data_IF_868151380338
#
_entry.id   IF_868151380338
#
_cell.length_a   1.000
_cell.length_b   1.000
_cell.length_c   1.000
_cell.angle_alpha   90.00
_cell.angle_beta   90.00
_cell.angle_gamma   90.00
#
_symmetry.space_group_name_H-M   'P 1'
#
loop_
_entity.id
_entity.type
_entity.pdbx_description
1 polymer ?
#
# COMPACT_ATOMS: atom_id res chain seq x y z
N UNK A 1 -27.33 0.43 14.84
CA UNK A 1 -26.39 -0.65 15.17
C UNK A 1 -26.30 -1.87 14.32
N UNK A 2 -25.13 -2.14 13.51
CA UNK A 2 -25.04 -3.65 12.89
C UNK A 2 -24.71 -4.63 14.12
N UNK A 3 -25.96 -5.51 13.59
CA UNK A 3 -25.99 -6.07 14.64
C UNK A 3 -25.40 -7.73 14.58
N UNK A 4 -24.29 -7.35 16.02
CA UNK A 4 -23.10 -8.32 15.82
C UNK A 4 -23.33 -10.09 15.65
N UNK A 5 -22.95 -10.51 15.43
CA UNK A 5 -23.11 -11.90 15.37
C UNK A 5 -21.91 -12.56 16.59
N UNK A 6 -23.48 -13.80 17.04
CA UNK A 6 -22.65 -14.14 18.58
C UNK A 6 -22.17 -15.92 18.19
N UNK A 7 -21.23 -15.85 19.20
CA UNK A 7 -20.20 -17.26 19.04
C UNK A 7 -19.80 -17.39 20.41
N UNK A 8 -20.40 -17.91 21.32
CA UNK A 8 -20.07 -18.91 22.48
C UNK A 8 -18.70 -18.80 22.70
N UNK A 9 -17.73 -19.39 21.61
CA UNK A 9 -16.39 -20.02 21.53
C UNK A 9 -15.61 -18.52 21.69
N UNK A 10 -16.20 -17.77 20.94
CA UNK A 10 -15.26 -16.11 20.49
C UNK A 10 -15.34 -15.26 21.22
N UNK A 11 -17.01 -15.39 22.09
CA UNK A 11 -17.76 -14.15 22.64
C UNK A 11 -16.78 -13.61 24.01
N UNK A 12 -16.11 -14.67 24.61
CA UNK A 12 -15.42 -14.29 25.84
C UNK A 12 -14.43 -14.57 25.91
N UNK A 13 -13.48 -14.01 26.37
CA UNK A 13 -11.61 -14.01 26.98
C UNK A 13 -11.52 -15.59 27.60
N UNK A 14 -12.47 -16.41 28.50
CA UNK A 14 -12.14 -17.06 29.19
C UNK A 14 -12.48 -18.69 27.88
N UNK A 15 -13.94 -17.95 27.02
CA UNK A 15 -13.96 -19.49 26.47
C UNK A 15 -12.69 -19.51 25.36
N UNK A 16 -12.34 -18.11 24.44
CA UNK A 16 -11.05 -18.36 24.12
C UNK A 16 -9.56 -18.76 24.48
N UNK A 17 -9.79 -18.65 25.50
CA UNK A 17 -8.45 -19.46 26.22
C UNK A 17 -8.60 -20.62 26.30
N UNK A 18 -9.62 -21.43 26.45
CA UNK A 18 -9.63 -22.84 26.11
C UNK A 18 -9.57 -23.18 24.46
N UNK A 19 -9.31 -23.04 23.44
CA UNK A 19 -8.81 -23.09 22.32
C UNK A 19 -7.51 -23.23 21.99
N UNK A 20 -7.63 -24.42 21.21
CA UNK A 20 -6.01 -25.08 21.14
C UNK A 20 -5.33 -24.04 20.13
N UNK A 21 -4.02 -23.93 20.59
CA UNK A 21 -3.47 -23.01 19.80
C UNK A 21 -3.00 -23.49 18.68
N UNK A 22 -2.46 -22.08 17.65
CA UNK A 22 -2.28 -22.42 16.12
C UNK A 22 -3.40 -22.75 15.43
N UNK A 23 -4.75 -23.43 16.06
CA UNK A 23 -5.80 -23.17 14.88
C UNK A 23 -6.72 -22.27 14.70
N UNK A 24 -6.88 -22.07 13.38
CA UNK A 24 -7.88 -21.24 13.21
C UNK A 24 -9.32 -21.59 13.47
N UNK A 25 -10.11 -20.20 14.01
CA UNK A 25 -11.79 -20.56 14.03
C UNK A 25 -11.87 -19.65 13.98
N UNK A 26 -13.36 -19.71 12.92
CA UNK A 26 -13.64 -19.16 11.50
C UNK A 26 -15.00 -18.70 12.23
N UNK A 27 -15.81 -18.05 11.90
CA UNK A 27 -17.13 -16.90 11.97
C UNK A 27 -17.67 -16.48 11.38
N UNK A 28 -18.45 -16.67 10.49
CA UNK A 28 -19.15 -15.60 9.17
C UNK A 28 -19.78 -14.39 10.53
N UNK A 29 -19.51 -13.18 9.57
CA UNK A 29 -20.01 -12.09 10.09
C UNK A 29 -21.51 -11.61 9.16
N UNK A 30 -21.11 -11.33 7.85
CA UNK A 30 -22.17 -11.23 6.83
C UNK A 30 -20.99 -11.98 5.15
N UNK A 31 -22.39 -11.90 4.72
CA UNK A 31 -21.74 -12.59 3.03
C UNK A 31 -20.78 -12.22 2.50
N UNK A 32 -19.60 -12.90 2.58
CA UNK A 32 -18.45 -12.77 1.70
C UNK A 32 -17.43 -12.18 3.15
N UNK A 33 -17.78 -12.15 3.65
CA UNK A 33 -17.17 -11.62 5.39
C UNK A 33 -16.55 -12.80 6.02
N UNK A 34 -15.73 -13.04 6.71
CA UNK A 34 -15.54 -14.70 7.59
C UNK A 34 -14.50 -13.45 8.51
N UNK A 35 -14.79 -13.82 10.11
CA UNK A 35 -13.96 -13.52 11.22
C UNK A 35 -12.70 -14.72 11.04
N UNK A 36 -11.58 -14.14 11.47
CA UNK A 36 -10.76 -15.33 11.83
C UNK A 36 -10.24 -14.97 12.95
N UNK A 37 -9.85 -15.90 14.42
CA UNK A 37 -9.22 -16.08 15.27
C UNK A 37 -8.49 -16.86 15.14
N UNK A 38 -7.35 -16.77 15.67
CA UNK A 38 -5.77 -17.55 16.10
C UNK A 38 -5.39 -17.08 17.16
N UNK A 39 -5.16 -18.76 18.34
CA UNK A 39 -4.63 -18.63 19.16
C UNK A 39 -3.09 -18.52 18.80
N UNK A 40 -1.90 -17.81 19.01
CA UNK A 40 -0.57 -17.81 18.95
C UNK A 40 -0.30 -19.01 20.27
N UNK A 41 0.83 -18.90 19.86
CA UNK A 41 2.15 -19.84 20.86
C UNK A 41 2.90 -19.31 22.13
N UNK A 42 2.24 -17.72 21.95
CA UNK A 42 2.71 -16.96 23.18
C UNK A 42 1.49 -16.64 24.05
N UNK A 43 0.21 -17.27 24.06
CA UNK A 43 -1.14 -17.82 24.70
C UNK A 43 -2.15 -16.67 24.49
N UNK A 44 -1.88 -15.37 23.97
CA UNK A 44 -2.92 -14.70 23.34
C UNK A 44 -3.10 -14.68 21.39
N UNK A 45 -4.64 -14.03 21.23
CA UNK A 45 -5.21 -14.20 19.85
C UNK A 45 -4.84 -13.64 18.85
N UNK A 46 -5.44 -13.26 17.95
CA UNK A 46 -5.34 -12.51 16.96
C UNK A 46 -6.40 -13.06 15.90
N UNK A 47 -6.65 -11.65 15.31
CA UNK A 47 -7.80 -10.97 14.77
C UNK A 47 -7.77 -11.16 13.54
N UNK A 48 -8.23 -11.90 12.38
CA UNK A 48 -8.14 -11.48 10.86
C UNK A 48 -9.66 -11.50 10.12
N UNK A 49 -9.50 -10.57 9.37
CA UNK A 49 -10.74 -11.44 8.34
C UNK A 49 -10.43 -11.90 7.02
N UNK A 50 -11.11 -12.43 6.65
CA UNK A 50 -11.05 -13.05 5.52
C UNK A 50 -12.22 -12.68 4.57
N UNK A 51 -11.90 -12.63 3.39
CA UNK A 51 -13.13 -12.02 2.30
C UNK A 51 -12.59 -12.20 0.93
N UNK A 52 -13.20 -12.09 -0.07
CA UNK A 52 -12.88 -12.38 -1.57
C UNK A 52 -11.98 -11.09 -1.80
N UNK A 53 -11.10 -10.53 -2.27
CA UNK A 53 -10.89 -9.33 -2.81
C UNK A 53 -11.30 -9.15 -4.08
N UNK A 54 -12.20 -8.05 -4.17
CA UNK A 54 -12.96 -8.21 -5.62
C UNK A 54 -12.30 -7.74 -7.13
N UNK A 55 -10.95 -7.08 -7.14
CA UNK A 55 -10.07 -6.57 -7.47
C UNK A 55 -9.12 -7.58 -8.16
N UNK A 56 -8.29 -8.60 -7.27
CA UNK A 56 -7.30 -9.67 -7.79
C UNK A 56 -8.55 -11.09 -7.44
N UNK A 57 -9.65 -11.18 -7.39
CA UNK A 57 -10.36 -11.89 -7.43
C UNK A 57 -9.85 -12.94 -6.15
N UNK A 58 -8.67 -12.83 -5.41
CA UNK A 58 -8.00 -13.72 -4.62
C UNK A 58 -8.51 -13.46 -3.00
N UNK A 59 -8.47 -14.91 -2.10
CA UNK A 59 -9.55 -14.89 -1.00
C UNK A 59 -8.15 -14.31 -0.28
N UNK A 60 -8.39 -13.06 0.52
CA UNK A 60 -7.31 -12.43 1.33
C UNK A 60 -7.71 -13.08 3.22
N UNK A 61 -6.44 -13.01 3.70
CA UNK A 61 -6.39 -12.75 5.55
C UNK A 61 -5.83 -11.80 5.57
N UNK A 62 -7.09 -10.46 6.14
CA UNK A 62 -6.46 -9.33 6.54
C UNK A 62 -6.13 -9.15 7.95
N UNK A 63 -4.95 -9.18 8.60
CA UNK A 63 -4.81 -8.91 9.94
C UNK A 63 -6.02 -7.43 10.48
N UNK A 64 -6.47 -7.66 11.83
CA UNK A 64 -7.29 -6.62 12.24
C UNK A 64 -6.52 -5.98 13.51
N UNK A 65 -5.96 -7.17 14.14
CA UNK A 65 -5.50 -6.72 15.39
C UNK A 65 -4.93 -8.17 16.62
N UNK A 66 -4.41 -7.70 17.77
CA UNK A 66 -4.59 -8.81 18.97
C UNK A 66 -6.04 -8.66 19.33
N UNK A 67 -6.32 -9.62 19.90
CA UNK A 67 -6.98 -9.97 20.85
C UNK A 67 -6.74 -9.95 22.23
N UNK A 68 -8.37 -8.63 23.03
CA UNK A 68 -8.27 -8.86 24.52
C UNK A 68 -8.08 -9.70 25.19
N UNK A 69 -6.92 -10.94 25.08
CA UNK A 69 -6.58 -11.92 25.52
C UNK A 69 -5.96 -11.87 27.22
N UNK A 70 -5.01 -10.92 26.78
CA UNK A 70 -3.99 -10.40 27.55
C UNK A 70 -3.89 -8.68 27.93
N UNK A 71 -4.19 -7.98 27.28
CA UNK A 71 -4.26 -6.90 27.54
C UNK A 71 -5.93 -6.31 27.26
N UNK A 72 -6.20 -5.28 27.67
CA UNK A 72 -7.67 -4.52 27.74
C UNK A 72 -7.65 -4.08 26.29
N UNK A 73 -8.49 -3.97 25.60
CA UNK A 73 -9.16 -3.54 24.02
C UNK A 73 -8.49 -2.14 24.30
N UNK A 74 -8.40 -1.67 23.38
CA UNK A 74 -8.07 -0.37 23.02
C UNK A 74 -8.91 0.06 22.03
N UNK A 75 -9.52 -0.49 21.68
CA UNK A 75 -10.35 -0.49 19.97
C UNK A 75 -9.78 0.18 18.96
N UNK A 76 -7.72 -0.11 18.81
CA UNK A 76 -7.22 -0.15 17.63
C UNK A 76 -5.95 -1.21 17.50
N UNK A 77 -5.52 -1.58 18.51
CA UNK A 77 -4.60 -2.77 18.00
C UNK A 77 -4.78 -3.67 18.97
N UNK A 78 -5.66 -3.95 20.17
CA UNK A 78 -6.18 -4.54 21.02
C UNK A 78 -7.61 -4.95 20.73
N UNK A 79 -8.45 -5.97 20.29
CA UNK A 79 -9.59 -5.94 20.02
C UNK A 79 -10.55 -7.25 21.10
N UNK A 80 -11.82 -6.42 21.57
CA UNK A 80 -12.81 -7.43 21.73
C UNK A 80 -13.69 -8.40 20.70
N UNK A 81 -14.44 -9.16 20.66
CA UNK A 81 -14.62 -9.79 19.47
C UNK A 81 -15.42 -8.98 19.03
N UNK A 82 -16.35 -7.95 19.89
CA UNK A 82 -17.55 -7.14 18.96
C UNK A 82 -16.72 -6.08 17.94
N UNK A 83 -15.81 -5.44 19.29
CA UNK A 83 -14.96 -4.12 18.07
C UNK A 83 -14.05 -4.87 17.06
N UNK A 84 -14.11 -6.58 17.25
CA UNK A 84 -13.50 -7.23 15.56
C UNK A 84 -14.08 -6.81 14.66
N UNK A 85 -14.98 -7.61 14.80
CA UNK A 85 -16.58 -7.30 13.94
C UNK A 85 -16.59 -6.18 13.05
N UNK A 86 -16.89 -5.32 14.22
CA UNK A 86 -16.99 -3.16 13.62
C UNK A 86 -16.12 -3.13 12.79
N UNK A 87 -15.05 -3.52 13.64
CA UNK A 87 -13.77 -2.95 12.29
C UNK A 87 -13.91 -4.12 11.02
N UNK A 88 -14.21 -5.56 11.01
CA UNK A 88 -14.19 -6.19 10.00
C UNK A 88 -14.99 -5.70 8.96
N UNK A 89 -16.75 -5.16 9.66
CA UNK A 89 -17.15 -4.48 8.69
C UNK A 89 -16.97 -3.41 8.26
N UNK A 90 -16.67 -2.21 8.98
CA UNK A 90 -16.23 -1.12 8.56
C UNK A 90 -14.91 -0.77 7.48
N UNK A 91 -13.74 -1.63 7.69
CA UNK A 91 -12.86 -1.84 6.62
C UNK A 91 -13.57 -2.17 5.40
N UNK A 92 -14.50 -2.72 5.71
CA UNK A 92 -15.09 -3.61 3.91
C UNK A 92 -16.20 -2.85 3.75
N UNK A 93 -16.72 -2.47 4.33
CA UNK A 93 -17.74 -1.02 3.83
C UNK A 93 -16.93 0.20 3.23
N UNK A 94 -15.75 0.76 3.98
CA UNK A 94 -15.05 1.43 3.39
C UNK A 94 -14.37 1.24 1.70
N UNK A 95 -14.08 -0.37 1.35
CA UNK A 95 -13.57 -0.99 0.89
C UNK A 95 -14.51 -0.95 -0.83
N UNK A 96 -16.00 -1.29 -0.24
CA UNK A 96 -17.12 -1.59 -1.35
C UNK A 96 -17.56 0.13 -1.45
N UNK A 97 -17.11 1.15 -0.59
CA UNK A 97 -17.61 2.52 -0.88
C UNK A 97 -16.48 3.35 -1.98
N UNK A 98 -15.25 2.83 -1.92
CA UNK A 98 -13.82 2.85 -2.23
C UNK A 98 -13.89 2.32 -4.10
N UNK A 99 -15.22 2.10 -4.83
CA UNK A 99 -15.68 1.56 -5.81
C UNK A 99 -14.57 2.59 -6.76
N UNK A 100 -13.60 2.20 -7.69
CA UNK A 100 -12.87 2.10 -8.81
C UNK A 100 -14.15 2.97 -9.76
N UNK A 101 -14.79 3.34 -9.39
CA UNK A 101 -16.32 4.61 -10.14
C UNK A 101 -15.35 6.03 -10.15
N UNK A 102 -16.22 6.74 -11.39
CA UNK A 102 -15.90 8.25 -11.73
C UNK A 102 -15.39 9.13 -10.49
N UNK A 103 -15.58 8.70 -9.31
CA UNK A 103 -14.80 9.72 -8.18
C UNK A 103 -13.75 8.57 -7.20
N UNK A 104 -13.11 7.92 -7.87
CA UNK A 104 -11.76 7.16 -7.20
C UNK A 104 -10.47 7.67 -8.23
N UNK A 105 -10.35 8.12 -6.54
CA UNK A 105 -8.60 9.59 -6.53
C UNK A 105 -7.51 8.52 -6.27
N UNK A 106 -6.55 9.28 -6.86
CA UNK A 106 -5.23 8.91 -6.60
C UNK A 106 -4.79 8.86 -5.23
N UNK A 107 -5.51 9.62 -4.45
CA UNK A 107 -5.42 9.55 -2.89
C UNK A 107 -5.66 7.73 -2.12
N UNK A 108 -7.10 7.58 -2.79
CA UNK A 108 -7.66 6.70 -2.47
C UNK A 108 -6.43 5.24 -3.15
N UNK A 109 -6.07 5.41 -4.32
CA UNK A 109 -5.26 4.55 -4.95
C UNK A 109 -3.81 4.49 -4.06
N UNK A 110 -3.14 4.88 -3.34
CA UNK A 110 -2.08 5.17 -2.63
C UNK A 110 -2.45 4.80 -1.47
N UNK A 111 -3.64 4.74 -0.61
CA UNK A 111 -4.31 4.36 0.42
C UNK A 111 -4.53 2.99 0.25
N UNK A 112 -5.21 2.66 -0.46
CA UNK A 112 -5.04 0.86 -1.35
C UNK A 112 -3.89 0.50 -0.66
N UNK A 113 -2.73 0.92 -1.48
CA UNK A 113 -1.38 0.06 -1.89
C UNK A 113 -0.29 0.25 -0.38
N UNK A 114 -0.69 1.68 0.38
CA UNK A 114 -0.69 1.37 1.73
C UNK A 114 -1.03 0.11 2.31
N UNK A 115 -2.14 -0.04 2.79
CA UNK A 115 -2.92 -1.69 3.26
C UNK A 115 -1.92 -2.22 3.06
N UNK A 116 -2.71 -2.68 1.32
CA UNK A 116 -2.25 -4.02 0.86
C UNK A 116 -0.10 -4.16 1.51
N UNK A 117 0.40 -3.07 1.24
CA UNK A 117 1.46 -3.02 1.38
C UNK A 117 2.21 -3.26 3.00
N UNK A 118 1.35 -2.95 3.89
CA UNK A 118 1.71 -3.43 5.63
C UNK A 118 1.25 -4.70 5.85
N UNK A 119 0.75 -5.29 4.66
CA UNK A 119 -0.14 -6.87 4.90
C UNK A 119 0.73 -7.82 4.05
N UNK A 120 1.55 -7.59 3.42
CA UNK A 120 2.34 -8.28 2.40
C UNK A 120 3.90 -7.84 2.11
N UNK A 121 4.50 -6.62 2.87
CA UNK A 121 5.84 -6.29 2.90
C UNK A 121 6.69 -6.03 4.45
N UNK A 122 7.59 -5.79 4.50
CA UNK A 122 8.26 -5.33 5.99
C UNK A 122 8.06 -3.87 6.02
N UNK A 123 7.50 -3.53 7.27
CA UNK A 123 7.33 -2.47 7.75
C UNK A 123 7.82 -1.68 7.83
N UNK A 124 9.22 -1.38 7.57
CA UNK A 124 10.63 -0.59 7.45
C UNK A 124 9.71 0.08 6.07
N UNK A 125 9.91 -0.55 4.89
CA UNK A 125 10.02 0.15 4.17
C UNK A 125 8.34 0.91 3.77
N UNK A 126 7.76 0.61 4.57
CA UNK A 126 5.90 1.64 4.40
C UNK A 126 6.12 2.92 4.88
N UNK A 127 7.06 2.93 5.98
CA UNK A 127 7.22 4.58 6.46
C UNK A 127 7.97 5.02 5.49
N UNK A 128 8.91 4.99 4.62
CA UNK A 128 9.25 5.30 3.54
C UNK A 128 8.26 6.12 2.28
N UNK A 129 7.52 4.59 1.97
CA UNK A 129 6.67 5.01 1.04
C UNK A 129 5.77 5.74 1.13
N UNK A 130 5.38 5.82 2.47
CA UNK A 130 4.13 6.69 2.91
C UNK A 130 4.09 8.07 3.24
N UNK A 131 5.51 8.30 3.05
CA UNK A 131 6.16 9.81 3.38
C UNK A 131 6.46 10.22 2.07
N UNK A 132 6.85 9.66 0.91
CA UNK A 132 7.44 9.87 -0.44
C UNK A 132 5.72 10.08 -1.18
N UNK A 133 4.64 9.10 -1.01
CA UNK A 133 3.31 9.69 -1.09
C UNK A 133 2.86 10.86 -1.02
N UNK A 134 3.06 11.14 0.94
CA UNK A 134 2.51 12.33 1.52
C UNK A 134 2.79 13.21 0.53
N UNK A 135 4.09 13.12 0.65
CA UNK A 135 5.23 14.41 -0.18
C UNK A 135 4.91 14.74 -1.49
N UNK A 136 5.08 13.79 -1.95
CA UNK A 136 4.76 14.49 -3.79
C UNK A 136 3.98 13.55 -4.41
N UNK A 137 3.06 12.98 -3.76
CA UNK A 137 2.12 12.57 -4.84
C UNK A 137 0.77 13.45 -4.25
N UNK A 138 0.08 12.89 -3.05
CA UNK A 138 -1.00 13.23 -3.05
C UNK A 138 -1.47 14.83 -2.75
N UNK A 139 -0.21 16.20 -2.52
CA UNK A 139 -0.23 17.13 -3.09
C UNK A 139 -0.68 17.93 -4.34
N UNK A 140 0.25 16.81 -5.02
CA UNK A 140 -0.36 17.22 -6.47
C UNK A 140 -1.43 16.43 -7.78
N UNK A 141 -1.41 15.42 -7.05
CA UNK A 141 -2.29 14.26 -7.77
C UNK A 141 -3.59 13.48 -7.43
N UNK A 142 -3.40 13.80 -5.57
CA UNK A 142 -4.21 13.16 -4.60
C UNK A 142 -5.33 13.42 -5.09
N UNK A 143 -6.25 14.49 -5.36
CA UNK A 143 -7.68 14.78 -5.55
C UNK A 143 -8.68 14.13 -7.07
N UNK A 144 -7.23 14.03 -7.81
CA UNK A 144 -7.56 13.65 -9.11
C UNK A 144 -7.95 12.31 -9.67
N UNK A 145 -9.27 12.11 -10.48
CA UNK A 145 -9.49 10.67 -10.29
C UNK A 145 -8.48 10.01 -11.58
N UNK A 146 -8.24 8.71 -10.75
CA UNK A 146 -7.31 7.76 -11.49
C UNK A 146 -7.66 7.74 -13.12
N UNK A 147 -8.95 7.33 -13.39
CA UNK A 147 -9.24 7.81 -15.08
C UNK A 147 -9.23 8.54 -15.80
N UNK A 148 -8.96 10.11 -14.94
CA UNK A 148 -8.55 11.24 -15.89
C UNK A 148 -7.07 11.10 -15.49
N UNK A 149 -6.37 10.46 -15.32
CA UNK A 149 -4.99 10.99 -15.44
C UNK A 149 -4.62 10.47 -16.80
N UNK A 150 -3.61 11.48 -17.49
CA UNK A 150 -2.98 11.36 -18.75
C UNK A 150 -1.41 11.38 -18.70
N UNK A 151 -1.10 10.87 -19.53
CA UNK A 151 0.62 10.48 -19.75
C UNK A 151 1.35 11.74 -19.68
N UNK A 152 0.53 12.96 -20.36
CA UNK A 152 1.75 14.40 -20.43
C UNK A 152 1.49 14.88 -19.12
N UNK A 153 0.14 14.31 -18.37
CA UNK A 153 0.22 15.53 -17.12
C UNK A 153 1.41 14.57 -15.98
N UNK A 154 1.56 13.32 -16.12
CA UNK A 154 2.60 12.19 -15.23
C UNK A 154 4.22 12.29 -15.80
N UNK A 155 4.11 12.93 -17.22
CA UNK A 155 5.35 13.45 -17.61
C UNK A 155 5.83 15.03 -17.23
N UNK A 156 5.17 15.57 -17.32
CA UNK A 156 5.09 17.25 -16.80
C UNK A 156 5.36 16.95 -15.12
N UNK A 157 4.70 16.41 -14.49
CA UNK A 157 4.63 16.31 -12.80
C UNK A 157 6.35 15.49 -12.56
N UNK A 158 6.08 14.40 -13.58
CA UNK A 158 8.07 13.73 -13.55
C UNK A 158 9.11 14.83 -13.65
N UNK A 159 8.78 15.17 -14.75
CA UNK A 159 9.72 16.49 -14.60
C UNK A 159 9.95 17.49 -13.77
N UNK A 160 8.96 18.03 -12.99
CA UNK A 160 8.71 18.70 -11.94
C UNK A 160 9.53 18.32 -10.80
N UNK A 161 9.80 17.09 -9.97
CA UNK A 161 10.07 16.43 -9.50
C UNK A 161 11.44 16.19 -9.71
N UNK A 162 12.12 15.70 -10.63
CA UNK A 162 13.69 15.53 -11.09
C UNK A 162 13.98 17.05 -11.10
N UNK A 163 13.71 18.33 -11.51
CA UNK A 163 14.24 19.88 -11.62
C UNK A 163 13.80 20.51 -10.06
N UNK A 164 13.28 19.88 -8.96
CA UNK A 164 12.65 20.17 -7.95
C UNK A 164 14.38 20.16 -6.88
N UNK A 165 14.90 21.71 -6.62
CA UNK A 165 15.64 21.60 -5.28
C UNK A 165 15.56 20.60 -3.99
N UNK A 166 17.14 20.18 -3.59
CA UNK A 166 17.09 19.12 -2.78
C UNK A 166 16.34 19.48 -1.76
N UNK A 167 15.67 18.36 -0.88
CA UNK A 167 14.90 19.02 0.75
C UNK A 167 16.13 18.48 1.42
N UNK A 168 16.75 19.37 2.25
CA UNK A 168 17.45 19.29 3.53
C UNK A 168 16.18 18.93 4.81
N UNK A 169 16.70 17.89 5.48
CA UNK A 169 15.62 17.29 6.46
C UNK A 169 15.49 18.45 7.74
N UNK A 170 14.22 18.93 7.52
CA UNK A 170 14.20 19.95 8.81
C UNK A 170 13.36 19.65 9.79
N UNK A 171 13.55 19.93 11.50
CA UNK A 171 12.94 19.52 12.92
C UNK A 171 11.62 19.36 12.71
N UNK A 172 11.30 18.88 13.58
CA UNK A 172 9.57 17.96 13.08
C UNK A 172 8.51 19.30 13.36
N UNK A 173 8.89 20.81 13.07
CA UNK A 173 8.07 21.68 12.66
C UNK A 173 8.16 23.15 11.73
N UNK A 174 9.39 22.30 11.35
CA UNK A 174 9.93 23.35 10.33
C UNK A 174 9.71 23.61 8.86
N UNK A 175 9.62 24.66 8.84
CA UNK A 175 9.39 25.13 6.97
C UNK A 175 9.83 23.85 6.19
N UNK A 176 9.47 23.26 4.81
CA UNK A 176 10.58 22.69 4.27
C UNK A 176 11.37 23.31 3.61
N UNK A 177 12.77 23.01 3.82
CA UNK A 177 14.30 23.69 3.63
C UNK A 177 14.42 23.19 2.06
N UNK A 178 15.06 23.59 0.94
CA UNK A 178 15.73 23.29 0.28
C UNK A 178 17.35 23.71 0.33
N UNK A 179 17.70 22.73 -0.14
CA UNK A 179 19.61 22.45 -0.03
C UNK A 179 20.21 24.11 -0.68
N UNK A 180 20.73 24.91 -0.67
CA UNK A 180 21.53 25.63 -1.61
C UNK A 180 22.40 25.14 -2.20
N UNK A 181 22.90 24.84 -3.58
CA UNK A 181 23.70 25.01 -4.66
C UNK A 181 22.89 23.33 -5.82
N UNK A 182 23.62 23.30 -6.97
CA UNK A 182 23.50 22.96 -7.90
C UNK A 182 22.93 20.92 -7.52
N UNK A 183 21.61 20.78 -7.70
CA UNK A 183 21.48 19.59 -7.61
C UNK A 183 22.13 18.39 -8.28
N UNK A 184 22.51 17.10 -7.40
CA UNK A 184 23.29 16.10 -8.63
C UNK A 184 21.81 15.54 -9.63
N UNK A 185 22.03 16.38 -10.94
CA UNK A 185 20.61 15.78 -11.31
C UNK A 185 20.85 13.64 -11.47
N UNK A 186 21.94 13.42 -11.51
CA UNK A 186 21.70 11.95 -11.41
C UNK A 186 21.00 11.51 -10.30
N UNK A 187 21.15 11.71 -8.94
CA UNK A 187 20.26 11.50 -7.91
C UNK A 187 18.94 11.88 -7.99
N UNK A 188 18.46 12.53 -8.30
CA UNK A 188 17.76 13.47 -8.83
C UNK A 188 16.42 12.63 -9.70
N UNK A 189 16.99 12.17 -10.81
CA UNK A 189 16.74 11.31 -11.54
C UNK A 189 16.20 9.90 -11.13
N UNK A 190 16.80 9.57 -10.45
CA UNK A 190 17.17 8.22 -9.58
C UNK A 190 15.84 8.43 -8.17
N UNK A 191 15.66 9.76 -7.90
CA UNK A 191 14.52 9.89 -6.72
C UNK A 191 13.30 9.70 -7.38
N UNK A 192 13.27 11.09 -8.69
CA UNK A 192 11.81 11.25 -9.55
C UNK A 192 11.42 9.70 -9.73
N UNK A 193 12.55 8.82 -10.76
CA UNK A 193 12.21 7.47 -10.83
C UNK A 193 11.47 6.48 -9.66
N UNK A 194 11.99 6.79 -9.10
CA UNK A 194 11.36 5.78 -7.22
C UNK A 194 9.83 6.33 -6.76
N UNK A 195 10.03 7.20 -7.15
CA UNK A 195 7.99 8.09 -6.88
C UNK A 195 7.50 8.25 -8.09
N UNK A 196 8.13 7.55 -9.10
CA UNK A 196 6.86 7.42 -10.08
C UNK A 196 6.84 5.74 -9.95
N UNK A 197 7.80 4.73 -9.75
CA UNK A 197 7.39 3.30 -9.60
C UNK A 197 6.38 3.33 -8.54
N UNK A 198 6.52 4.31 -7.58
CA UNK A 198 5.45 3.63 -6.04
C UNK A 198 4.05 4.35 -6.78
N UNK A 199 3.63 5.50 -7.48
CA UNK A 199 2.85 6.17 -8.23
C UNK A 199 2.37 4.94 -8.98
N UNK A 200 2.58 4.58 -9.68
CA UNK A 200 2.52 3.07 -10.63
C UNK A 200 2.05 2.14 -10.25
N UNK A 201 2.78 1.35 -8.88
CA UNK A 201 1.96 0.53 -8.14
C UNK A 201 0.32 0.82 -7.43
N UNK A 202 0.62 2.29 -6.55
CA UNK A 202 -0.70 2.80 -6.02
C UNK A 202 -1.28 2.79 -7.55
N UNK A 203 -1.61 3.37 -8.49
CA UNK A 203 -2.73 3.46 -8.93
C UNK A 203 -3.26 2.13 -10.42
N UNK A 204 -2.19 1.33 -10.16
CA UNK A 204 -2.39 -0.17 -11.77
C UNK A 204 -2.15 -1.36 -10.81
N UNK A 205 -1.95 -1.25 -9.52
CA UNK A 205 -2.07 -2.44 -8.57
C UNK A 205 -1.32 -3.45 -9.38
N UNK A 206 -0.24 -3.63 -9.96
CA UNK A 206 0.29 -5.18 -10.18
C UNK A 206 1.13 -5.72 -9.61
N UNK A 207 0.98 -6.96 -9.09
CA UNK A 207 1.79 -7.98 -8.36
C UNK A 207 2.46 -9.19 -9.65
N UNK A 208 2.10 -8.44 -10.95
CA UNK A 208 3.39 -9.03 -11.77
C UNK A 208 2.88 -8.68 -13.22
N UNK A 209 4.15 -8.17 -13.76
CA UNK A 209 3.86 -7.42 -15.18
C UNK A 209 2.90 -7.81 -16.63
N UNK A 210 1.77 -8.00 -16.21
CA UNK A 210 1.16 -8.29 -17.53
C UNK A 210 -0.58 -7.91 -16.64
N UNK A 211 -1.74 -7.77 -17.55
CA UNK A 211 -1.67 -7.56 -18.81
C UNK A 211 -2.74 -5.95 -18.86
N UNK A 212 -2.82 -5.38 -19.43
CA UNK A 212 -4.17 -4.69 -19.55
C UNK A 212 -4.24 -4.23 -21.02
N UNK A 213 -5.82 -4.12 -21.62
CA UNK A 213 -6.28 -3.85 -23.08
C UNK A 213 -5.40 -2.64 -23.57
N UNK A 214 -5.10 -1.33 -23.35
CA UNK A 214 -4.85 -0.31 -23.69
C UNK A 214 -3.25 0.08 -23.63
N UNK A 215 -2.74 -0.59 -24.75
CA UNK A 215 -1.52 -1.22 -25.37
C UNK A 215 -0.55 0.66 -25.56
N UNK A 216 -1.14 1.89 -25.22
CA UNK A 216 -0.84 2.81 -25.86
C UNK A 216 -0.17 4.02 -24.50
N UNK A 217 -0.61 3.77 -23.80
CA UNK A 217 -0.34 4.29 -22.20
C UNK A 217 1.09 3.81 -21.92
N UNK A 218 1.32 2.57 -21.96
CA UNK A 218 2.65 1.96 -21.38
C UNK A 218 3.84 1.51 -22.42
N UNK A 219 3.55 1.49 -23.62
CA UNK A 219 4.94 1.82 -24.67
C UNK A 219 5.62 3.21 -24.63
N UNK A 220 5.15 4.19 -24.65
CA UNK A 220 5.76 5.47 -24.09
C UNK A 220 6.02 5.50 -22.71
N UNK A 221 6.33 5.02 -21.90
CA UNK A 221 6.74 5.22 -20.52
C UNK A 221 7.92 4.06 -20.43
N UNK A 222 7.77 2.66 -20.90
CA UNK A 222 8.68 1.87 -21.00
C UNK A 222 9.42 1.76 -22.12
N UNK A 223 9.67 2.70 -22.66
CA UNK A 223 10.88 3.09 -24.00
C UNK A 223 11.92 4.01 -23.96
N UNK A 224 11.25 4.42 -22.88
CA UNK A 224 12.87 5.31 -21.80
C UNK A 224 13.71 4.62 -20.77
N UNK A 225 13.30 3.39 -20.06
CA UNK A 225 13.15 2.95 -19.11
C UNK A 225 14.78 1.83 -19.30
N UNK A 226 14.39 1.52 -21.07
CA UNK A 226 15.43 0.24 -21.42
C UNK A 226 16.74 0.82 -21.90
N UNK A 227 16.61 2.07 -22.41
CA UNK A 227 18.03 2.78 -23.03
C UNK A 227 18.94 2.89 -22.52
N UNK A 228 18.68 3.29 -21.45
CA UNK A 228 19.86 3.92 -20.35
C UNK A 228 20.36 2.46 -19.51
N UNK A 229 20.26 1.24 -20.14
CA UNK A 229 21.17 -0.52 -19.65
C UNK A 229 22.25 -0.57 -21.09
N UNK A 230 22.23 0.60 -21.90
CA UNK A 230 23.08 -0.09 -23.24
C UNK A 230 23.83 0.45 -23.18
N UNK A 231 24.04 2.16 -22.66
CA UNK A 231 25.50 3.01 -22.61
C UNK A 231 26.25 2.88 -21.48
N UNK A 232 25.98 1.95 -20.66
CA UNK A 232 27.30 1.42 -19.82
C UNK A 232 28.01 0.10 -20.16
N UNK A 233 27.71 -0.43 -21.72
CA UNK A 233 28.47 -1.86 -22.28
C UNK A 233 28.56 -1.42 -23.27
N UNK A 234 28.96 -0.02 -23.74
CA UNK A 234 29.95 0.57 -24.91
C UNK A 234 30.91 1.00 -25.12
N UNK A 235 31.20 1.30 -23.28
CA UNK A 235 32.56 2.00 -23.19
C UNK A 235 33.46 1.11 -22.43
N UNK A 236 33.35 -0.12 -23.03
CA UNK A 236 34.58 -1.20 -22.04
C UNK A 236 34.93 -1.76 -23.17
N UNK A 237 35.00 -1.79 -24.60
CA UNK A 237 35.13 -2.57 -25.65
C UNK A 237 36.04 -1.35 -26.79
N UNK A 238 36.67 -0.35 -26.32
CA UNK A 238 37.65 0.55 -26.98
C UNK A 238 38.81 1.00 -26.67
N UNK A 239 39.64 -0.51 -26.24
CA UNK A 239 40.89 -0.22 -26.20
C UNK A 239 41.54 -2.04 -26.76
N UNK A 240 42.50 -2.17 -27.53
CA UNK A 240 43.27 -3.02 -28.37
C UNK A 240 42.30 -3.04 -29.57
N UNK A 241 43.29 -2.71 -31.04
CA UNK A 241 44.65 -2.33 -31.23
C UNK A 241 44.57 -1.85 -32.41
N UNK A 242 45.40 -1.04 -32.42
CA UNK A 242 45.98 -0.12 -34.17
C UNK A 242 47.57 0.26 -33.62
N UNK A 243 48.44 -0.59 -34.34
CA UNK A 243 49.64 -0.51 -34.61
C UNK A 243 50.26 -1.87 -34.09
#
# INVERSE_FOLDING_TARGET
MARTVRDSKLDSRTARLKLAMGVRHWRQVSDGLTLVYRRTGAGYGTWFARYRDRETDKVVLARLGAADDHMPADGESVLTFAEAQQKAMTTMQARATRRRGTGYTVSDACADYLEWYGTHRKATGLKSTRYAINLHIDPVLGPRPVSALTVDELRKWHRKLATAAPRVRSKKSGKIREREGAPDQRARKATANRILTILCCCAFKTDQPCAFKNDQGWKAARLRATVDKCSHQKAATGSATLG
#
